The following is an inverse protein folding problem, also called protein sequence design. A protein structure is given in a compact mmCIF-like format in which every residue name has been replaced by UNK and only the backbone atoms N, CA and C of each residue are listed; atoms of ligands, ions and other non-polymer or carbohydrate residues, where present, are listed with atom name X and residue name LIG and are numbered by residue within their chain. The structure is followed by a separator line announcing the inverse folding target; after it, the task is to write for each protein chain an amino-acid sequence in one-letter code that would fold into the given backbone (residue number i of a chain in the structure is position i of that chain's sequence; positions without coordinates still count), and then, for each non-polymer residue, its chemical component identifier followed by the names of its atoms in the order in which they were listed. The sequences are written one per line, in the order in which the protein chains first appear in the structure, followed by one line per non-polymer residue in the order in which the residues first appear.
data_IF_171305352469
#
_entry.id   IF_171305352469
#
_cell.length_a   1.000
_cell.length_b   1.000
_cell.length_c   1.000
_cell.angle_alpha   90.00
_cell.angle_beta   90.00
_cell.angle_gamma   90.00
#
_symmetry.space_group_name_H-M   'P 1'
#
loop_
_entity.id
_entity.type
_entity.pdbx_description
1 polymer ?
#
# COMPACT_ATOMS: atom_id res chain seq x y z
N UNK A 1 -19.24 -10.35 11.97
CA UNK A 1 -18.00 -9.51 11.41
C UNK A 1 -17.91 -9.45 9.92
N UNK A 2 -17.27 -8.72 9.87
CA UNK A 2 -17.30 -8.50 7.84
C UNK A 2 -15.99 -9.08 7.81
N UNK A 3 -15.68 -9.85 6.68
CA UNK A 3 -14.40 -10.36 6.05
C UNK A 3 -14.39 -9.16 4.78
N UNK A 4 -12.95 -8.39 4.94
CA UNK A 4 -13.16 -6.93 3.85
C UNK A 4 -11.56 -7.00 3.45
N UNK A 5 -11.44 -6.86 2.00
CA UNK A 5 -10.14 -6.43 1.31
C UNK A 5 -9.53 -5.81 1.47
N UNK A 6 -8.28 -5.25 1.43
CA UNK A 6 -7.80 -3.57 1.38
C UNK A 6 -6.69 -3.87 0.08
N UNK A 7 -6.19 -2.74 -0.74
CA UNK A 7 -5.25 -3.00 -1.18
C UNK A 7 -4.07 -2.49 -0.76
N UNK A 8 -2.61 -2.80 -0.66
CA UNK A 8 -1.52 -2.74 -0.47
C UNK A 8 -0.21 -2.37 -0.99
N UNK A 9 0.39 -1.38 -1.38
CA UNK A 9 1.47 -1.16 -2.15
C UNK A 9 2.83 -0.77 -1.13
N UNK A 10 3.79 -1.80 -0.89
CA UNK A 10 4.90 -1.39 -0.54
C UNK A 10 6.37 -0.25 -1.55
N UNK A 11 5.75 1.10 -1.56
CA UNK A 11 6.48 1.79 -1.95
C UNK A 11 7.88 1.79 -2.75
N UNK A 12 8.82 2.31 -3.45
CA UNK A 12 9.76 2.00 -4.35
C UNK A 12 10.84 2.64 -3.13
N UNK A 13 10.79 3.62 -2.42
CA UNK A 13 11.53 3.67 -1.24
C UNK A 13 11.78 2.58 -0.20
N UNK A 14 10.95 2.29 0.32
CA UNK A 14 10.82 0.72 1.09
C UNK A 14 11.49 -0.55 0.82
N UNK A 15 11.12 -0.49 -0.93
CA UNK A 15 11.32 -1.82 -1.98
C UNK A 15 13.29 -1.66 -2.20
N UNK A 16 13.74 -0.95 -2.12
CA UNK A 16 14.98 -0.25 -2.05
C UNK A 16 15.98 -0.60 -1.26
N UNK A 17 15.35 -0.62 0.20
CA UNK A 17 15.44 -1.18 1.41
C UNK A 17 15.32 -2.41 1.95
N UNK A 18 14.90 -3.01 1.03
CA UNK A 18 14.62 -4.87 1.08
C UNK A 18 14.33 -5.34 2.18
N UNK A 19 13.03 -4.65 2.77
CA UNK A 19 12.43 -5.02 3.62
C UNK A 19 11.19 -5.54 3.29
N UNK A 20 10.98 -5.65 2.19
CA UNK A 20 9.48 -6.77 2.05
C UNK A 20 8.89 -7.52 2.81
N UNK A 21 10.05 -8.12 3.33
CA UNK A 21 9.31 -10.02 4.37
C UNK A 21 9.34 -9.02 5.34
N UNK A 22 9.98 -8.06 6.23
CA UNK A 22 9.98 -7.45 7.35
C UNK A 22 8.49 -6.89 7.40
N UNK A 23 7.75 -6.10 6.26
CA UNK A 23 6.55 -5.62 6.06
C UNK A 23 5.85 -6.73 5.98
N UNK A 24 5.67 -7.68 5.14
CA UNK A 24 4.47 -9.07 5.17
C UNK A 24 4.83 -9.27 6.30
N UNK A 25 5.67 -9.66 7.27
CA UNK A 25 5.75 -10.21 8.47
C UNK A 25 4.19 -9.60 9.58
N UNK A 26 4.54 -8.32 9.20
CA UNK A 26 3.50 -6.89 10.15
C UNK A 26 1.75 -7.33 10.13
N UNK A 27 2.11 -7.54 8.32
CA UNK A 27 0.80 -7.80 7.93
C UNK A 27 0.19 -9.28 8.41
N UNK A 28 0.75 -10.52 8.44
CA UNK A 28 0.38 -11.38 8.71
C UNK A 28 -0.01 -11.86 10.34
N UNK A 29 0.92 -10.58 11.30
CA UNK A 29 1.13 -10.62 12.46
C UNK A 29 -0.20 -10.07 13.41
N UNK A 30 -0.64 -8.90 12.45
CA UNK A 30 -2.11 -8.33 12.39
C UNK A 30 -3.83 -9.28 11.98
N UNK A 31 -2.93 -10.35 11.91
CA UNK A 31 -4.32 -10.96 11.54
C UNK A 31 -4.82 -10.61 9.71
N UNK A 32 -3.96 -10.05 9.02
CA UNK A 32 -4.02 -10.65 7.75
C UNK A 32 -3.50 -11.52 6.57
N UNK A 33 -4.53 -12.08 6.13
CA UNK A 33 -3.51 -12.59 4.80
C UNK A 33 -3.11 -11.96 3.70
N UNK A 34 -2.34 -12.08 3.43
CA UNK A 34 -2.11 -11.95 1.30
C UNK A 34 -2.57 -12.95 0.25
N UNK A 35 -3.53 -11.94 -0.22
CA UNK A 35 -4.44 -13.23 -1.57
C UNK A 35 -4.14 -12.70 -2.84
N UNK A 36 -3.30 -12.07 -3.16
CA UNK A 36 -2.69 -11.63 -4.09
C UNK A 36 -1.15 -10.70 -4.22
N UNK A 37 -0.26 -10.65 -4.98
CA UNK A 37 0.82 -10.37 -4.56
C UNK A 37 1.61 -10.36 -6.42
N UNK A 38 2.18 -8.94 -6.55
CA UNK A 38 3.17 -8.99 -7.58
C UNK A 38 3.85 -7.85 -7.43
N UNK A 39 4.93 -7.92 -7.80
CA UNK A 39 6.27 -6.46 -8.22
C UNK A 39 5.86 -6.23 -9.31
N UNK A 40 5.71 -5.00 -9.82
CA UNK A 40 5.83 -3.78 -10.30
C UNK A 40 6.98 -2.95 -10.46
N UNK A 41 7.34 -2.59 -12.01
CA UNK A 41 7.57 -1.06 -12.08
C UNK A 41 6.31 -0.46 -12.60
N UNK A 42 5.99 0.59 -12.34
CA UNK A 42 4.80 1.29 -12.76
C UNK A 42 5.27 2.35 -13.86
N UNK A 43 4.20 2.25 -15.14
CA UNK A 43 4.51 3.47 -15.99
C UNK A 43 3.85 4.91 -15.47
N UNK A 44 4.30 6.06 -15.94
CA UNK A 44 3.90 7.03 -15.54
C UNK A 44 2.05 7.03 -15.96
N UNK A 45 1.62 6.17 -16.87
CA UNK A 45 0.40 6.07 -17.09
C UNK A 45 -0.47 5.29 -16.19
N UNK A 46 0.03 4.46 -15.66
CA UNK A 46 -0.52 3.18 -14.60
C UNK A 46 -0.33 4.20 -13.09
N UNK A 47 0.67 4.91 -13.25
CA UNK A 47 0.57 5.76 -11.11
C UNK A 47 0.03 7.10 -11.62
N UNK A 48 -0.39 7.94 -13.21
CA UNK A 48 -1.16 8.61 -12.70
C UNK A 48 -3.07 8.39 -12.84
N UNK A 49 -2.95 6.91 -13.85
CA UNK A 49 -4.38 6.66 -13.72
C UNK A 49 -5.21 5.91 -12.18
N UNK A 50 -3.93 5.51 -11.51
CA UNK A 50 -4.10 5.20 -9.80
C UNK A 50 -4.41 6.04 -9.11
N UNK A 51 -3.55 7.39 -9.29
CA UNK A 51 -3.98 8.80 -8.66
C UNK A 51 -4.71 9.51 -9.44
N UNK A 52 -5.88 9.18 -9.79
CA UNK A 52 -6.32 10.11 -10.38
C UNK A 52 -7.21 10.97 -9.81
N UNK A 53 -7.75 10.84 -8.51
CA UNK A 53 -8.58 11.50 -7.80
C UNK A 53 -7.80 12.72 -6.99
N UNK A 54 -6.57 12.47 -7.59
CA UNK A 54 -5.67 13.95 -7.26
C UNK A 54 -5.09 14.74 -8.58
N UNK A 55 -5.73 14.23 -9.26
CA UNK A 55 -5.44 15.18 -10.27
C UNK A 55 -5.70 16.68 -9.68
N UNK A 56 -4.87 17.92 -10.59
CA UNK A 56 -5.02 19.06 -10.29
C UNK A 56 -4.29 19.23 -8.68
N UNK A 57 -4.00 18.56 -8.03
CA UNK A 57 -3.15 18.88 -6.93
C UNK A 57 -1.63 19.16 -7.09
N UNK A 58 -1.11 20.22 -6.01
CA UNK A 58 0.01 20.91 -6.44
C UNK A 58 0.94 19.48 -6.00
N UNK A 59 0.88 18.58 -5.20
CA UNK A 59 1.56 17.32 -5.14
C UNK A 59 1.26 16.55 -5.79
N UNK A 60 0.67 15.98 -6.88
CA UNK A 60 0.28 15.21 -7.85
C UNK A 60 1.29 14.62 -9.01
N UNK A 61 2.43 15.37 -9.38
CA UNK A 61 3.29 15.44 -10.35
C UNK A 61 4.37 14.59 -9.45
N UNK A 62 4.97 14.56 -7.95
CA UNK A 62 5.64 14.60 -6.85
C UNK A 62 5.62 13.28 -6.73
N UNK A 63 3.95 12.99 -6.53
CA UNK A 63 3.93 11.80 -6.37
C UNK A 63 4.01 10.67 -7.16
N UNK A 64 3.58 11.04 -8.50
CA UNK A 64 3.49 10.41 -9.67
C UNK A 64 4.88 9.97 -9.86
N UNK A 65 6.04 10.88 -9.93
CA UNK A 65 7.48 10.71 -10.07
C UNK A 65 7.96 9.70 -9.11
N UNK A 66 7.76 10.15 -7.73
CA UNK A 66 7.96 9.18 -6.71
C UNK A 66 7.40 7.44 -7.04
N UNK A 67 6.73 7.56 -7.49
CA UNK A 67 5.90 6.13 -7.49
C UNK A 67 6.31 4.97 -8.80
N UNK A 68 7.16 5.95 -9.74
CA UNK A 68 7.62 5.80 -10.76
C UNK A 68 8.87 5.71 -10.62
N UNK A 69 10.06 5.75 -9.69
CA UNK A 69 11.58 5.68 -9.92
C UNK A 69 11.83 4.84 -9.18
N UNK A 70 11.15 3.08 -8.93
CA UNK A 70 11.63 1.89 -9.14
C UNK A 70 10.50 1.03 -8.67
N UNK A 71 10.72 -0.44 -8.39
CA UNK A 71 9.90 -1.26 -8.54
C UNK A 71 8.92 -1.12 -7.53
N UNK A 72 7.58 -1.21 -7.21
CA UNK A 72 6.54 -1.46 -5.90
C UNK A 72 6.03 -3.25 -6.27
N UNK A 73 5.98 -3.49 -4.68
CA UNK A 73 5.44 -4.88 -4.54
C UNK A 73 3.81 -3.82 -3.87
N UNK A 74 3.27 -5.18 -4.79
CA UNK A 74 1.80 -4.59 -4.66
C UNK A 74 1.03 -5.80 -4.46
N UNK A 75 -0.46 -5.91 -2.71
CA UNK A 75 -0.83 -6.76 -2.53
C UNK A 75 -2.08 -6.37 -2.45
N UNK A 76 -2.93 -7.65 -2.10
CA UNK A 76 -4.40 -7.90 -1.97
C UNK A 76 -4.17 -8.51 -0.42
N UNK A 77 -4.89 -7.81 0.76
CA UNK A 77 -4.70 -8.22 2.33
C UNK A 77 -6.13 -8.33 2.23
N UNK A 78 -6.89 -9.71 3.18
CA UNK A 78 -7.94 -10.23 3.38
C UNK A 78 -8.37 -10.43 4.96
N UNK A 79 -9.11 -9.91 5.58
CA UNK A 79 -9.29 -10.22 7.12
C UNK A 79 -10.49 -9.23 7.70
N UNK A 80 -10.81 -9.80 9.24
CA UNK A 80 -11.89 -8.98 9.56
C UNK A 80 -11.43 -7.71 9.60
N UNK A 81 -12.16 -6.44 9.60
CA UNK A 81 -11.61 -5.31 9.06
C UNK A 81 -10.54 -4.73 8.56
N UNK A 82 -10.15 -5.41 7.12
CA UNK A 82 -8.84 -5.06 6.64
C UNK A 82 -8.23 -3.80 6.65
N UNK A 83 -9.22 -3.20 6.44
CA UNK A 83 -8.61 -1.59 6.10
C UNK A 83 -7.63 -1.04 7.32
N UNK A 84 -9.09 -1.15 8.41
CA UNK A 84 -8.37 -0.72 9.79
C UNK A 84 -7.27 -1.44 10.15
N UNK A 85 -7.11 -2.55 10.31
CA UNK A 85 -6.18 -3.57 10.80
C UNK A 85 -4.47 -3.19 9.76
N UNK A 86 -4.76 -2.71 8.67
CA UNK A 86 -3.70 -2.38 7.34
C UNK A 86 -3.57 -1.12 8.48
N UNK A 87 -3.70 0.13 8.46
CA UNK A 87 -3.55 1.03 9.08
C UNK A 87 -3.21 1.01 10.16
N UNK A 88 -3.51 0.34 11.25
CA UNK A 88 -2.92 0.54 12.42
C UNK A 88 -1.11 -0.02 12.10
N UNK A 89 -0.74 -0.93 11.79
CA UNK A 89 0.53 -1.30 11.64
C UNK A 89 1.63 -0.29 10.48
N UNK A 90 0.83 0.42 9.50
CA UNK A 90 1.20 0.95 8.55
C UNK A 90 1.79 2.32 9.36
N UNK A 91 0.84 3.10 10.44
CA UNK A 91 0.94 4.34 11.21
C UNK A 91 1.07 5.65 10.99
N UNK A 92 1.19 6.36 11.14
CA UNK A 92 0.80 7.96 10.62
C UNK A 92 1.28 8.15 9.59
N UNK A 93 0.78 9.06 8.59
CA UNK A 93 1.15 9.00 7.10
C UNK A 93 2.71 9.94 7.22
N UNK A 94 2.91 10.88 8.72
CA UNK A 94 4.32 11.62 9.03
C UNK A 94 5.09 9.99 9.78
N UNK A 95 6.27 10.03 8.88
CA UNK A 95 7.01 9.03 10.16
C UNK A 95 7.84 9.30 11.64
N UNK A 96 7.60 10.51 11.55
CA UNK A 96 8.06 11.68 12.59
C UNK A 96 6.78 11.55 13.82
N UNK A 97 5.68 11.00 13.57
CA UNK A 97 4.43 10.85 14.26
C UNK A 97 3.80 9.97 14.48
N UNK A 98 4.82 8.33 13.43
CA UNK A 98 4.12 7.50 14.09
C UNK A 98 4.60 6.38 14.62
N UNK A 99 3.78 5.62 16.18
CA UNK A 99 3.91 4.99 16.86
C UNK A 99 5.42 4.26 16.77
N UNK A 100 6.33 3.89 17.60
CA UNK A 100 7.14 3.36 17.33
C UNK A 100 6.96 1.69 16.89
N UNK A 101 7.34 0.55 16.39
CA UNK A 101 7.02 -0.37 15.97
C UNK A 101 6.37 -0.27 14.66
N UNK A 102 5.47 0.56 14.36
CA UNK A 102 5.21 0.63 12.98
C UNK A 102 5.45 1.22 11.49
N UNK A 103 4.97 0.23 10.51
CA UNK A 103 6.16 0.49 9.46
C UNK A 103 6.72 1.79 8.84
N UNK A 104 5.77 2.78 9.46
CA UNK A 104 6.47 4.22 8.84
C UNK A 104 7.30 4.88 9.76
N UNK A 105 6.76 4.26 11.17
CA UNK A 105 8.14 4.86 12.00
C UNK A 105 9.80 3.97 11.75
N UNK A 106 9.15 2.52 11.75
CA UNK A 106 10.61 2.48 11.14
C UNK A 106 11.21 2.37 9.83
N UNK A 107 10.42 2.53 8.85
CA UNK A 107 10.92 2.21 7.10
C UNK A 107 10.74 3.28 6.82
N UNK A 108 10.10 4.37 6.86
CA UNK A 108 9.71 5.34 6.23
C UNK A 108 10.68 6.88 6.64
N UNK A 109 10.91 7.75 5.36
CA UNK A 109 12.00 8.76 5.66
C UNK A 109 11.14 10.14 5.79
N UNK A 110 10.14 10.17 5.44
CA UNK A 110 9.18 11.67 5.11
C UNK A 110 7.78 11.13 4.59
N UNK A 111 7.70 12.14 4.96
CA UNK A 111 5.83 12.22 4.70
C UNK A 111 5.85 11.43 2.66
N UNK A 112 6.15 12.28 2.32
CA UNK A 112 6.43 11.64 0.55
C UNK A 112 7.21 10.64 0.21
N UNK A 113 8.15 10.39 1.03
CA UNK A 113 8.79 8.58 1.21
C UNK A 113 8.24 7.84 2.11
N UNK A 114 7.22 7.58 2.61
CA UNK A 114 6.55 6.87 3.75
C UNK A 114 6.25 5.50 3.56
N UNK A 115 6.88 4.76 2.57
CA UNK A 115 7.11 3.39 2.95
C UNK A 115 5.85 2.61 1.87
N UNK A 116 4.71 2.72 2.51
CA UNK A 116 3.58 2.09 2.34
C UNK A 116 2.33 2.64 2.00
N UNK A 117 1.32 2.71 0.81
CA UNK A 117 -0.11 2.90 0.54
C UNK A 117 -0.98 1.88 1.29
N UNK A 118 -2.27 2.15 1.81
CA UNK A 118 -3.05 1.30 1.98
C UNK A 118 -4.31 2.04 1.71
N UNK A 119 -5.54 1.55 1.02
CA UNK A 119 -6.55 1.98 0.89
C UNK A 119 -7.43 2.42 2.39
N UNK A 120 -8.13 3.31 2.16
CA UNK A 120 -9.07 4.36 3.23
C UNK A 120 -10.46 4.07 3.64
N UNK A 121 -10.90 3.07 2.68
CA UNK A 121 -12.43 2.99 2.45
C UNK A 121 -12.49 1.30 1.92
N UNK A 122 -13.76 0.94 2.11
CA UNK A 122 -14.16 -0.20 1.43
C UNK A 122 -14.38 0.19 -0.51
N UNK A 123 -14.82 1.08 -0.32
CA UNK A 123 -15.06 2.02 -1.96
C UNK A 123 -13.87 1.88 -2.60
N UNK A 124 -12.98 2.30 -1.77
CA UNK A 124 -11.82 2.77 -2.31
C UNK A 124 -10.71 1.45 -2.24
N UNK A 125 -10.90 0.90 -1.29
CA UNK A 125 -10.21 -0.66 -1.94
C UNK A 125 -10.55 -1.77 -2.86
N UNK A 126 -12.64 -1.54 -3.37
CA UNK A 126 -12.73 -2.30 -4.67
C UNK A 126 -12.09 -1.84 -5.85
N UNK A 127 -12.22 -0.25 -5.94
CA UNK A 127 -11.56 0.21 -7.29
C UNK A 127 -10.09 0.08 -7.20
N UNK A 128 -9.62 0.39 -5.88
CA UNK A 128 -7.47 0.28 -6.28
C UNK A 128 -7.37 -1.54 -6.41
N UNK A 129 -7.83 -2.28 -6.03
CA UNK A 129 -7.81 -4.05 -6.13
C UNK A 129 -7.99 -4.32 -7.59
N UNK A 130 -9.32 -3.72 -8.26
CA UNK A 130 -9.61 -3.66 -9.60
C UNK A 130 -8.68 -3.30 -10.35
N UNK A 131 -7.71 -2.03 -10.16
CA UNK A 131 -7.12 -1.66 -10.81
C UNK A 131 -5.62 -2.16 -10.87
N UNK A 132 -5.54 -3.09 -10.36
CA UNK A 132 -4.01 -3.77 -10.54
C UNK A 132 -4.09 -5.30 -10.25
N UNK A 133 -5.87 -5.73 -10.06
CA UNK A 133 -5.60 -7.46 -10.13
C UNK A 133 -7.24 -7.68 -10.65
N UNK A 134 -6.92 -8.67 -11.62
CA UNK A 134 -8.06 -9.40 -12.27
C UNK A 134 -8.69 -10.11 -11.48
N UNK A 135 -10.00 -10.62 -11.17
CA UNK A 135 -10.68 -11.07 -9.87
C UNK A 135 -10.27 -12.76 -10.03
N UNK A 136 -9.49 -13.10 -11.13
CA UNK A 136 -9.21 -14.46 -11.04
C UNK A 136 -7.92 -15.13 -10.86
N UNK A 137 -6.79 -13.77 -10.39
CA UNK A 137 -5.73 -13.36 -9.67
C UNK A 137 -6.14 -13.18 -8.04
N UNK A 138 -6.86 -13.28 -7.40
CA UNK A 138 -6.98 -12.94 -6.14
C UNK A 138 -7.71 -14.15 -5.67
N UNK A 139 -6.96 -14.56 -4.78
CA UNK A 139 -7.14 -16.05 -3.65
C UNK A 139 -7.59 -16.50 -2.51
N UNK A 140 -9.00 -15.74 -2.32
CA UNK A 140 -9.68 -15.93 -0.64
C UNK A 140 -9.00 -17.12 -0.14
N UNK A 141 -8.60 -17.48 1.21
CA UNK A 141 -8.06 -18.56 1.48
C UNK A 141 -8.19 -18.47 3.01
#
# INVERSE_FOLDING_TARGET
MAVERTLSIIKPDAVAKNVIGQIYARFEKAGLKIIAARMAHLSRQDAEGFYAVHRGRPFFKDLVDFMISGPVMIQVLEGDNAILKNRDPMGATDPKKAAPGTIRADFAQSIDANAVHGSDAPETAQVEIGYFFPSHQVYSR
#
